data_IF_183624665245
#
_entry.id   IF_183624665245
#
_cell.length_a   1.000
_cell.length_b   1.000
_cell.length_c   1.000
_cell.angle_alpha   90.00
_cell.angle_beta   90.00
_cell.angle_gamma   90.00
#
_symmetry.space_group_name_H-M   'P 1'
#
loop_
_entity.id
_entity.type
_entity.pdbx_description
1 polymer ?
#
# COMPACT_ATOMS: atom_id res chain seq x y z
N UNK A 1 12.33 12.51 -8.14
CA UNK A 1 12.60 12.31 -9.47
C UNK A 1 12.20 12.75 -11.15
N UNK A 2 10.58 12.59 -10.56
CA UNK A 2 9.35 13.43 -11.26
C UNK A 2 9.62 15.29 -10.47
N UNK A 3 9.96 15.32 -9.67
CA UNK A 3 10.42 16.72 -9.28
C UNK A 3 11.39 17.49 -9.75
N UNK A 4 12.63 16.61 -10.20
CA UNK A 4 13.65 16.84 -11.17
C UNK A 4 13.46 17.82 -12.71
N UNK A 5 11.92 17.49 -12.69
CA UNK A 5 10.81 17.35 -14.07
C UNK A 5 9.77 18.56 -13.85
N UNK A 6 9.56 18.80 -12.71
CA UNK A 6 8.18 19.08 -11.96
C UNK A 6 8.74 20.27 -10.88
N UNK A 7 9.22 20.88 -10.63
CA UNK A 7 9.52 21.66 -9.19
C UNK A 7 8.60 21.98 -8.21
N UNK A 8 7.12 22.51 -8.77
CA UNK A 8 6.37 22.79 -8.29
C UNK A 8 5.77 21.50 -7.54
N UNK A 9 5.95 19.89 -7.91
CA UNK A 9 5.55 19.14 -7.55
C UNK A 9 6.57 18.88 -5.78
N UNK A 10 7.75 19.56 -5.94
CA UNK A 10 8.69 19.50 -4.22
C UNK A 10 7.90 20.09 -3.34
N UNK A 11 6.53 19.82 -2.79
CA UNK A 11 5.89 20.47 -1.48
C UNK A 11 6.44 20.08 -0.07
N UNK A 12 6.08 20.63 0.64
CA UNK A 12 6.59 20.27 1.68
C UNK A 12 5.97 19.03 2.21
N UNK A 13 7.07 17.88 3.21
CA UNK A 13 6.33 17.02 3.44
C UNK A 13 5.34 17.15 4.27
N UNK A 14 4.82 17.82 5.45
CA UNK A 14 3.43 18.00 5.91
C UNK A 14 3.03 18.39 4.79
N UNK A 15 2.55 18.91 3.90
CA UNK A 15 1.46 19.13 3.26
C UNK A 15 0.88 17.88 2.33
N UNK A 16 2.21 16.77 1.94
CA UNK A 16 1.79 15.60 1.85
C UNK A 16 1.20 15.18 2.24
N UNK A 17 1.67 14.52 3.55
CA UNK A 17 1.25 13.80 4.79
C UNK A 17 -0.37 14.04 4.97
N UNK A 18 -0.65 15.56 5.31
CA UNK A 18 -2.20 15.63 5.54
C UNK A 18 -2.71 15.80 4.65
N UNK A 19 -2.71 15.61 3.42
CA UNK A 19 -3.21 15.60 2.03
C UNK A 19 -3.02 13.78 1.77
N UNK A 20 -2.57 13.40 1.76
CA UNK A 20 -2.34 11.59 1.82
C UNK A 20 -3.68 11.16 2.58
N UNK A 21 -3.49 11.46 3.85
CA UNK A 21 -4.73 11.27 4.41
C UNK A 21 -5.63 12.25 5.19
N UNK A 22 -6.02 12.76 4.20
CA UNK A 22 -7.22 13.86 4.45
C UNK A 22 -8.63 12.77 4.12
N UNK A 23 -9.08 11.83 4.40
CA UNK A 23 -9.97 11.06 3.87
C UNK A 23 -11.54 11.82 4.27
N UNK A 24 -12.21 11.88 3.06
CA UNK A 24 -13.75 12.24 3.20
C UNK A 24 -14.35 11.98 4.07
N UNK A 25 -15.49 12.56 4.59
CA UNK A 25 -15.88 12.76 5.93
C UNK A 25 -15.29 12.59 7.29
N UNK A 26 -14.30 12.52 7.10
CA UNK A 26 -13.22 11.82 8.13
C UNK A 26 -12.68 13.62 8.24
N UNK A 27 -11.70 13.91 8.03
CA UNK A 27 -11.05 15.33 7.82
C UNK A 27 -11.08 16.19 6.79
N UNK A 28 -11.15 17.57 6.41
CA UNK A 28 -11.21 18.12 5.70
C UNK A 28 -10.16 17.98 4.30
N UNK A 29 -10.33 18.85 3.08
CA UNK A 29 -9.77 18.66 2.37
C UNK A 29 -8.61 19.52 2.71
N UNK A 30 -7.41 19.14 2.12
CA UNK A 30 -5.90 20.05 2.17
C UNK A 30 -5.74 21.13 0.96
N UNK A 31 -5.92 22.44 0.89
CA UNK A 31 -4.88 23.49 0.17
C UNK A 31 -3.77 23.83 0.67
N UNK A 32 -3.08 24.02 -0.41
CA UNK A 32 -1.68 24.58 -0.27
C UNK A 32 -1.04 24.90 -1.69
N UNK A 33 -0.19 25.86 -1.55
CA UNK A 33 0.51 26.34 -2.61
C UNK A 33 2.14 26.22 -2.68
N UNK A 34 2.75 25.77 -3.90
CA UNK A 34 4.05 25.48 -4.29
C UNK A 34 4.35 25.95 -5.47
N UNK A 35 5.20 26.20 -5.74
CA UNK A 35 6.40 27.40 -6.67
C UNK A 35 7.24 26.40 -7.41
N UNK A 36 7.21 26.88 -8.64
CA UNK A 36 7.71 25.97 -10.14
C UNK A 36 9.38 27.15 -9.71
N UNK A 37 9.90 26.53 -10.52
CA UNK A 37 11.77 27.19 -10.38
C UNK A 37 11.56 28.66 -11.57
N UNK A 38 10.43 28.93 -12.33
CA UNK A 38 10.09 30.78 -12.64
C UNK A 38 9.36 31.41 -11.79
N UNK A 39 8.91 30.73 -10.69
CA UNK A 39 8.37 31.54 -9.40
C UNK A 39 7.03 31.70 -9.63
N UNK A 40 6.24 30.98 -10.69
CA UNK A 40 4.93 30.52 -10.85
C UNK A 40 4.23 29.60 -9.86
N UNK A 41 3.76 29.83 -8.89
CA UNK A 41 2.32 29.28 -8.45
C UNK A 41 1.73 28.34 -8.55
N UNK A 42 1.22 26.97 -7.96
CA UNK A 42 0.64 26.29 -8.62
C UNK A 42 -0.38 25.87 -6.77
N UNK A 43 -1.61 26.04 -6.83
CA UNK A 43 -2.60 25.46 -6.07
C UNK A 43 -2.93 24.35 -6.23
N UNK A 44 -2.65 23.79 -4.94
CA UNK A 44 -3.27 22.23 -4.66
C UNK A 44 -4.62 22.10 -3.85
N UNK A 45 -5.44 21.25 -4.40
CA UNK A 45 -6.48 21.28 -3.42
C UNK A 45 -6.69 19.74 -3.65
N UNK A 46 -6.17 18.93 -2.32
CA UNK A 46 -6.33 17.16 -2.17
C UNK A 46 -6.68 16.40 -0.90
N UNK A 47 -7.08 15.96 -1.20
CA UNK A 47 -8.06 14.32 0.16
C UNK A 47 -6.90 13.66 0.06
N UNK A 48 -8.05 12.43 0.88
CA UNK A 48 -6.98 11.23 0.98
C UNK A 48 -6.82 10.21 -0.69
N UNK A 49 -5.46 9.66 -0.58
CA UNK A 49 -4.98 8.91 -1.43
C UNK A 49 -5.75 7.42 -1.66
N UNK A 50 -6.01 7.14 -0.85
CA UNK A 50 -6.72 5.64 -0.70
C UNK A 50 -8.50 6.00 -1.51
N UNK A 51 -8.95 7.29 -1.62
CA UNK A 51 -10.01 7.14 -2.79
C UNK A 51 -9.39 6.56 -4.25
N UNK A 52 -8.18 6.61 -4.41
CA UNK A 52 -7.56 6.77 -5.47
C UNK A 52 -6.80 4.54 -5.61
N UNK A 53 -5.76 4.73 -4.76
CA UNK A 53 -4.85 3.87 -4.69
C UNK A 53 -4.71 3.38 -3.12
N UNK A 54 -5.85 3.06 -2.22
CA UNK A 54 -5.85 2.25 -1.16
C UNK A 54 -4.91 1.45 -0.45
N UNK A 55 -4.05 0.60 -1.57
CA UNK A 55 -2.70 -0.29 -2.07
C UNK A 55 -2.28 0.78 -3.08
N UNK A 56 -0.78 1.18 -2.82
CA UNK A 56 0.16 1.96 -3.08
C UNK A 56 0.75 0.53 -4.01
N UNK A 57 0.71 0.01 -3.96
CA UNK A 57 2.06 -1.03 -4.14
C UNK A 57 1.94 -1.09 -6.18
N UNK A 58 1.09 -1.34 -6.85
CA UNK A 58 1.04 -0.85 -8.02
C UNK A 58 1.47 0.24 -9.04
N UNK A 59 1.12 1.36 -8.09
CA UNK A 59 1.74 2.98 -8.18
C UNK A 59 2.96 2.90 -7.79
N UNK A 60 3.60 2.64 -7.09
CA UNK A 60 4.98 2.18 -6.42
C UNK A 60 5.47 1.55 -7.35
N UNK A 61 5.57 0.34 -7.74
CA UNK A 61 6.05 -0.25 -9.31
C UNK A 61 6.16 0.08 -10.51
N UNK A 62 4.53 0.74 -10.94
CA UNK A 62 5.06 1.98 -12.45
C UNK A 62 5.86 2.78 -11.93
N UNK A 63 6.09 3.89 -10.60
CA UNK A 63 7.03 4.63 -10.81
C UNK A 63 8.50 3.90 -10.82
N UNK A 64 8.52 3.12 -9.95
CA UNK A 64 10.14 2.18 -10.77
C UNK A 64 9.76 2.13 -11.77
N UNK A 65 9.02 1.38 -12.66
CA UNK A 65 9.14 0.83 -14.40
C UNK A 65 8.84 2.44 -15.28
N UNK A 66 8.28 3.49 -14.85
CA UNK A 66 8.92 4.80 -14.89
C UNK A 66 10.28 5.34 -14.98
N UNK A 67 11.29 5.16 -14.06
CA UNK A 67 12.64 5.58 -14.07
C UNK A 67 13.49 4.42 -14.81
N UNK A 68 12.69 3.23 -14.85
CA UNK A 68 13.20 2.18 -15.62
C UNK A 68 13.40 2.45 -17.11
N UNK A 69 12.44 2.50 -17.67
CA UNK A 69 11.44 3.50 -18.70
C UNK A 69 12.43 4.75 -19.32
N UNK A 70 12.93 5.87 -18.67
CA UNK A 70 13.73 6.31 -18.71
C UNK A 70 15.50 6.19 -18.77
N UNK A 71 15.80 5.20 -18.32
CA UNK A 71 17.16 5.07 -18.52
C UNK A 71 17.66 5.43 -17.25
N UNK A 72 16.91 5.71 -16.24
CA UNK A 72 17.63 6.34 -15.13
C UNK A 72 18.83 5.50 -14.68
N UNK A 73 20.09 5.77 -14.42
CA UNK A 73 21.16 5.40 -14.24
C UNK A 73 20.72 4.46 -12.47
N UNK A 74 20.09 4.63 -11.75
CA UNK A 74 20.08 4.36 -10.67
C UNK A 74 19.61 3.28 -10.54
N UNK A 75 18.72 2.82 -11.40
CA UNK A 75 18.19 1.46 -11.34
C UNK A 75 18.33 0.40 -12.79
N UNK A 76 18.97 -0.52 -12.92
CA UNK A 76 19.06 -1.42 -13.39
C UNK A 76 18.28 -1.20 -14.85
N UNK A 77 18.68 -1.76 -16.04
CA UNK A 77 17.89 -1.40 -16.97
C UNK A 77 17.26 -3.56 -16.84
N UNK A 78 15.86 -3.14 -16.69
CA UNK A 78 15.28 -4.36 -16.37
C UNK A 78 14.32 -4.68 -17.99
N UNK A 79 14.27 -6.04 -18.30
CA UNK A 79 13.44 -5.58 -19.92
C UNK A 79 11.86 -5.65 -19.19
N UNK A 80 10.86 -5.01 -20.51
CA UNK A 80 9.95 -5.14 -19.68
C UNK A 80 9.33 -6.67 -19.38
N UNK A 81 8.41 -6.64 -18.13
CA UNK A 81 7.69 -7.49 -17.89
C UNK A 81 8.93 -8.33 -16.89
N UNK A 82 10.06 -8.03 -16.92
CA UNK A 82 10.91 -8.98 -15.88
C UNK A 82 10.41 -8.74 -14.44
N UNK A 83 9.05 -8.73 -13.97
CA UNK A 83 8.49 -8.88 -12.58
C UNK A 83 9.58 -9.32 -11.60
N UNK A 84 10.01 -10.88 -11.90
CA UNK A 84 11.11 -11.75 -11.14
C UNK A 84 12.50 -10.78 -10.49
N UNK A 85 12.03 -9.61 -11.10
CA UNK A 85 13.83 -8.68 -10.91
C UNK A 85 13.09 -7.45 -9.50
N UNK A 86 11.71 -7.66 -9.61
CA UNK A 86 11.14 -6.93 -8.27
C UNK A 86 10.97 -7.73 -7.09
N UNK A 87 11.43 -7.08 -5.65
CA UNK A 87 11.02 -7.57 -4.39
C UNK A 87 9.87 -6.97 -4.01
N UNK A 88 9.20 -7.15 -3.58
CA UNK A 88 8.12 -6.27 -2.75
C UNK A 88 7.67 -7.28 -1.71
N UNK A 89 7.40 -5.81 -0.93
CA UNK A 89 6.85 -6.25 0.52
C UNK A 89 5.86 -5.04 0.41
N UNK A 90 4.90 -5.57 -0.03
CA UNK A 90 2.93 -5.08 0.61
C UNK A 90 2.90 -5.53 2.04
N UNK A 91 2.24 -3.97 3.00
CA UNK A 91 1.99 -4.05 4.15
C UNK A 91 0.57 -3.59 4.24
N UNK A 92 0.00 -4.44 4.66
CA UNK A 92 -1.72 -3.64 5.00
C UNK A 92 -2.06 -3.29 6.43
N UNK A 93 -3.00 -2.05 6.52
CA UNK A 93 -3.58 -2.17 8.37
C UNK A 93 -4.89 -2.91 8.61
N UNK A 94 -5.06 -4.01 7.28
CA UNK A 94 -6.48 -5.17 8.30
C UNK A 94 -7.29 -4.72 7.29
N UNK A 95 -8.71 -5.57 7.20
CA UNK A 95 -9.78 -5.20 6.96
C UNK A 95 -10.68 -6.11 7.91
N UNK A 96 -11.88 -5.18 8.28
CA UNK A 96 -13.06 -5.72 8.64
C UNK A 96 -13.31 -7.49 8.81
N UNK A 97 -12.82 -7.89 9.37
CA UNK A 97 -13.70 -9.69 9.34
C UNK A 97 -15.14 -9.13 8.36
N UNK A 98 -15.31 -10.08 7.41
CA UNK A 98 -16.27 -10.04 6.56
C UNK A 98 -17.79 -10.39 6.89
N UNK A 99 -18.11 -9.06 7.45
CA UNK A 99 -18.89 -9.13 8.46
C UNK A 99 -20.22 -9.06 7.64
N UNK A 100 -20.54 -9.52 6.35
CA UNK A 100 -21.39 -8.87 5.44
C UNK A 100 -22.54 -7.88 5.32
N UNK A 101 -22.09 -6.46 5.94
CA UNK A 101 -22.40 -5.38 6.99
C UNK A 101 -23.84 -5.05 5.82
N UNK A 102 -23.40 -5.19 4.76
CA UNK A 102 -25.24 -4.91 3.92
C UNK A 102 -25.24 -5.71 2.86
N UNK A 103 -26.68 -5.95 2.50
CA UNK A 103 -26.98 -6.90 1.39
C UNK A 103 -28.22 -6.02 0.71
N UNK A 104 -28.06 -6.38 -0.46
CA UNK A 104 -28.62 -5.65 -1.55
C UNK A 104 -30.37 -5.40 -1.40
N UNK A 105 -30.99 -5.94 -0.52
CA UNK A 105 -32.49 -5.66 0.25
C UNK A 105 -32.34 -4.47 1.25
N UNK A 106 -31.04 -4.45 2.19
CA UNK A 106 -30.78 -2.79 2.82
C UNK A 106 -30.79 -1.55 1.46
N UNK A 107 -29.33 -2.16 0.82
CA UNK A 107 -29.17 -1.27 -0.02
C UNK A 107 -29.84 -0.56 -0.95
N UNK A 108 -31.23 -1.79 -1.22
CA UNK A 108 -32.16 -1.25 -2.51
C UNK A 108 -33.01 0.18 -2.20
N UNK A 109 -32.66 0.05 -0.08
CA UNK A 109 -33.63 1.47 0.32
C UNK A 109 -32.94 2.68 0.78
N UNK A 110 -31.56 2.44 0.47
CA UNK A 110 -30.30 3.77 0.44
C UNK A 110 -31.07 4.95 -0.41
N UNK A 111 -30.95 5.92 0.37
CA UNK A 111 -30.71 7.52 -0.14
C UNK A 111 -29.12 7.76 -0.09
N UNK A 112 -29.01 9.39 -0.68
CA UNK A 112 -27.86 10.05 -0.85
C UNK A 112 -27.52 9.52 0.57
N UNK A 113 -27.82 9.91 1.52
CA UNK A 113 -27.34 9.85 2.95
C UNK A 113 -27.11 8.79 3.59
N UNK A 114 -27.84 7.58 3.01
CA UNK A 114 -26.93 6.46 3.15
C UNK A 114 -25.85 6.36 2.77
N UNK A 115 -26.03 6.14 1.41
CA UNK A 115 -24.67 5.88 0.82
C UNK A 115 -23.58 6.21 1.39
N UNK A 116 -23.65 7.75 1.83
CA UNK A 116 -22.42 8.31 2.69
C UNK A 116 -22.04 8.15 3.97
N UNK A 117 -23.20 7.89 4.61
CA UNK A 117 -23.18 6.90 5.71
C UNK A 117 -24.51 6.38 6.35
N UNK A 118 -23.98 5.15 6.86
CA UNK A 118 -24.99 4.04 7.29
C UNK A 118 -24.18 3.69 8.43
N UNK A 119 -24.98 3.13 9.26
CA UNK A 119 -24.56 2.82 10.91
C UNK A 119 -23.16 2.90 11.20
N UNK A 120 -22.97 3.87 11.40
CA UNK A 120 -21.40 4.45 11.80
C UNK A 120 -20.33 3.95 10.48
N UNK A 121 -20.47 3.75 9.69
CA UNK A 121 -19.69 3.45 8.13
C UNK A 121 -20.22 4.35 7.41
N UNK A 122 -19.03 4.45 6.07
CA UNK A 122 -19.12 5.53 4.90
C UNK A 122 -19.13 4.39 4.08
N UNK A 123 -20.36 3.76 3.31
CA UNK A 123 -20.29 2.78 2.67
C UNK A 123 -19.49 3.02 1.33
N UNK A 124 -19.93 3.58 0.80
CA UNK A 124 -19.36 4.45 -0.69
C UNK A 124 -17.53 3.98 -0.68
N UNK A 125 -17.66 5.14 0.31
CA UNK A 125 -16.07 5.21 0.39
C UNK A 125 -15.39 4.18 0.52
N UNK A 126 -15.75 3.30 1.54
CA UNK A 126 -15.31 1.84 2.13
C UNK A 126 -14.70 0.48 1.10
N UNK A 127 -16.12 0.68 -0.11
CA UNK A 127 -16.71 0.05 -1.26
C UNK A 127 -15.77 0.62 -2.10
N UNK A 128 -15.23 1.40 -2.36
CA UNK A 128 -14.12 2.21 -3.48
C UNK A 128 -12.78 1.91 -3.11
N UNK A 129 -12.60 2.01 -1.41
CA UNK A 129 -10.75 1.96 -1.06
C UNK A 129 -11.11 0.54 -1.09
N UNK A 130 -11.08 -0.42 -0.02
CA UNK A 130 -11.56 -1.82 -0.26
C UNK A 130 -11.36 -2.13 -1.47
N UNK A 131 -12.30 -2.06 -2.40
CA UNK A 131 -12.18 -2.81 -3.98
C UNK A 131 -11.31 -2.50 -4.71
N UNK A 132 -10.45 -0.81 -4.50
CA UNK A 132 -9.10 -0.54 -4.87
C UNK A 132 -8.01 -1.60 -4.78
N UNK A 133 -7.97 -2.00 -3.26
CA UNK A 133 -7.04 -2.68 -2.46
C UNK A 133 -6.97 -4.16 -2.92
N UNK A 134 -8.35 -4.50 -3.22
CA UNK A 134 -8.26 -5.85 -3.18
C UNK A 134 -8.06 -6.07 -4.75
N UNK A 135 -8.45 -5.17 -5.55
CA UNK A 135 -7.81 -5.28 -6.74
C UNK A 135 -6.08 -5.12 -7.51
N UNK A 136 -5.50 -4.48 -6.25
CA UNK A 136 -3.98 -4.83 -6.40
C UNK A 136 -3.48 -5.79 -6.05
N UNK A 137 -4.12 -6.69 -4.86
CA UNK A 137 -3.39 -7.94 -4.35
C UNK A 137 -3.90 -8.97 -5.32
N UNK A 138 -5.07 -9.09 -6.01
CA UNK A 138 -5.50 -9.93 -7.31
C UNK A 138 -4.49 -9.65 -8.51
N UNK A 139 -4.09 -8.66 -8.42
CA UNK A 139 -3.57 -8.80 -9.86
C UNK A 139 -2.40 -9.24 -9.74
N UNK A 140 -1.24 -8.36 -8.62
CA UNK A 140 -0.22 -8.75 -8.50
C UNK A 140 0.16 -10.19 -8.11
N UNK A 141 -0.77 -11.13 -7.16
CA UNK A 141 -1.25 -12.31 -7.62
C UNK A 141 -1.15 -13.20 -8.85
N UNK A 142 -1.68 -12.62 -9.72
CA UNK A 142 -2.19 -13.04 -11.17
C UNK A 142 -0.63 -13.24 -11.55
N UNK A 143 0.09 -11.64 -11.42
CA UNK A 143 0.72 -11.63 -12.03
C UNK A 143 2.67 -12.22 -12.02
N UNK A 144 2.38 -12.21 -10.56
CA UNK A 144 3.32 -13.04 -9.72
C UNK A 144 3.61 -14.33 -10.07
N UNK A 145 2.46 -15.27 -9.90
CA UNK A 145 2.20 -16.29 -9.89
C UNK A 145 2.66 -17.35 -11.62
N UNK A 146 1.55 -16.38 -13.04
CA UNK A 146 2.31 -16.34 -13.82
C UNK A 146 3.91 -16.17 -14.49
N UNK A 147 4.53 -15.78 -13.92
CA UNK A 147 5.94 -15.40 -13.66
C UNK A 147 6.46 -16.08 -13.00
N UNK A 148 6.15 -16.95 -12.45
CA UNK A 148 6.88 -17.99 -11.19
C UNK A 148 7.95 -17.40 -9.91
N UNK A 149 7.28 -15.83 -9.72
CA UNK A 149 7.51 -15.21 -9.26
C UNK A 149 7.05 -14.84 -7.70
N UNK A 150 6.36 -15.55 -7.88
CA UNK A 150 4.88 -15.33 -6.69
C UNK A 150 6.03 -15.54 -5.21
N UNK A 151 6.97 -15.53 -4.68
CA UNK A 151 7.89 -15.53 -3.92
C UNK A 151 8.55 -14.17 -3.14
N UNK A 152 8.75 -13.71 -4.55
CA UNK A 152 9.36 -12.06 -4.49
C UNK A 152 8.21 -11.40 -4.23
N UNK A 153 6.95 -11.61 -4.03
CA UNK A 153 5.99 -10.34 -3.48
C UNK A 153 5.56 -11.30 -2.12
N UNK A 154 5.21 -10.54 -0.92
CA UNK A 154 5.15 -10.62 0.13
C UNK A 154 4.05 -9.80 0.57
N UNK A 155 2.86 -9.92 0.66
CA UNK A 155 1.52 -9.31 1.63
C UNK A 155 1.39 -10.07 2.93
N UNK A 156 1.59 -8.70 3.78
CA UNK A 156 1.17 -8.78 5.04
C UNK A 156 -0.18 -8.34 5.39
N UNK A 157 -1.66 -8.84 5.47
CA UNK A 157 -2.81 -8.43 5.90
C UNK A 157 -3.44 -9.13 6.92
N UNK A 158 -4.56 -8.30 7.73
CA UNK A 158 -5.45 -9.23 8.97
C UNK A 158 -6.43 -8.67 8.23
N UNK A 159 -7.61 -9.96 8.34
CA UNK A 159 -8.56 -10.31 6.92
C UNK A 159 -9.53 -10.38 8.23
N UNK A 160 -9.56 -10.12 9.74
CA UNK A 160 -10.01 -10.76 11.07
C UNK A 160 -10.31 -9.50 12.04
N UNK A 161 -10.23 -8.33 11.65
CA UNK A 161 -10.55 -7.18 12.74
C UNK A 161 -12.25 -7.00 12.98
N UNK A 162 -12.57 -6.49 13.99
CA UNK A 162 -13.67 -6.70 14.67
C UNK A 162 -13.85 -6.09 15.35
N UNK A 163 -15.23 -4.78 15.30
CA UNK A 163 -15.55 -3.68 16.18
C UNK A 163 -14.54 -2.24 16.19
N UNK A 164 -14.31 -2.08 17.22
CA UNK A 164 -13.13 -0.95 17.39
C UNK A 164 -11.82 -1.38 16.78
N UNK A 165 -11.45 -2.42 16.56
CA UNK A 165 -10.14 -2.98 15.80
C UNK A 165 -10.41 -2.50 14.20
N UNK A 166 -11.14 -2.34 13.52
CA UNK A 166 -11.72 -2.30 12.73
C UNK A 166 -11.97 -0.88 12.06
N UNK A 167 -12.23 0.20 12.92
CA UNK A 167 -12.74 1.23 13.16
C UNK A 167 -11.43 2.21 12.45
N UNK A 168 -11.67 3.25 11.86
CA UNK A 168 -10.38 4.05 11.41
C UNK A 168 -9.95 5.64 11.91
N UNK A 169 -10.81 5.35 13.08
CA UNK A 169 -10.80 6.85 13.68
C UNK A 169 -11.31 6.63 15.10
N UNK A 170 -10.84 5.41 15.70
CA UNK A 170 -10.61 4.87 17.29
C UNK A 170 -9.14 5.35 17.68
N UNK A 171 -8.84 6.25 18.21
CA UNK A 171 -7.31 6.11 18.60
C UNK A 171 -7.25 6.38 20.15
N UNK A 172 -7.98 5.94 21.04
CA UNK A 172 -8.21 5.28 22.53
C UNK A 172 -6.87 4.41 22.70
N UNK A 173 -6.39 4.95 23.91
CA UNK A 173 -4.81 4.15 24.15
C UNK A 173 -5.03 2.57 24.27
N UNK A 174 -6.60 1.91 24.85
CA UNK A 174 -6.71 0.82 24.86
C UNK A 174 -6.62 0.19 23.22
N UNK A 175 -7.36 0.77 22.49
CA UNK A 175 -7.99 0.38 21.26
C UNK A 175 -6.08 0.29 20.16
N UNK A 176 -4.95 1.38 20.30
CA UNK A 176 -3.76 1.25 19.89
C UNK A 176 -2.75 0.29 20.72
N UNK A 177 -3.09 0.03 22.03
CA UNK A 177 -2.41 -1.04 22.75
C UNK A 177 -2.89 -2.18 21.66
N UNK A 178 -4.06 -2.62 21.74
CA UNK A 178 -4.83 -3.93 21.16
C UNK A 178 -3.86 -4.43 19.56
N UNK A 179 -4.27 -3.14 18.62
CA UNK A 179 -3.88 -2.85 17.78
C UNK A 179 -1.90 -3.54 17.69
N UNK A 180 -1.61 -2.90 18.41
CA UNK A 180 -0.33 -3.58 18.49
C UNK A 180 -0.35 -4.82 18.98
N UNK A 181 -0.78 -5.54 20.00
CA UNK A 181 -0.85 -6.82 19.56
C UNK A 181 -1.27 -7.57 18.70
N UNK A 182 -2.66 -7.35 18.05
CA UNK A 182 -2.89 -7.99 16.78
C UNK A 182 -1.65 -7.84 15.28
N UNK A 183 -0.64 -6.89 15.46
CA UNK A 183 0.80 -6.83 14.66
C UNK A 183 1.17 -7.51 15.15
N UNK A 184 1.67 -8.13 16.53
CA UNK A 184 2.67 -9.09 17.00
C UNK A 184 2.02 -10.32 16.72
N UNK A 185 0.68 -10.81 16.75
CA UNK A 185 0.33 -11.84 16.41
C UNK A 185 0.00 -12.02 15.09
N UNK A 186 -0.26 -11.39 14.66
CA UNK A 186 0.35 -11.65 12.71
C UNK A 186 1.56 -11.84 11.91
N UNK A 187 2.58 -11.75 12.98
CA UNK A 187 3.76 -11.78 12.68
C UNK A 187 4.04 -13.65 12.87
N UNK A 188 2.81 -14.53 13.50
CA UNK A 188 3.04 -15.50 14.37
C UNK A 188 2.28 -16.20 12.82
N UNK A 189 0.88 -15.54 12.27
CA UNK A 189 0.30 -16.21 11.09
C UNK A 189 0.59 -16.91 10.01
N UNK A 190 0.48 -17.83 9.35
CA UNK A 190 0.88 -18.13 8.27
C UNK A 190 0.82 -17.08 7.09
N UNK A 191 1.99 -17.23 5.98
CA UNK A 191 1.66 -15.90 4.77
C UNK A 191 1.26 -16.63 4.38
N UNK A 192 -0.13 -15.42 3.55
CA UNK A 192 -1.09 -15.89 2.94
C UNK A 192 -0.96 -15.27 1.29
N UNK A 193 -1.78 -16.12 0.47
CA UNK A 193 -2.04 -15.29 -0.70
C UNK A 193 -3.65 -15.28 -1.25
N UNK A 194 -3.85 -14.00 -2.09
CA UNK A 194 -4.68 -14.14 -2.81
C UNK A 194 -5.37 -15.10 -3.83
N UNK A 195 -6.55 -16.11 -3.02
CA UNK A 195 -6.59 -17.36 -4.21
C UNK A 195 -7.37 -16.64 -5.13
N UNK A 196 -7.24 -17.01 -6.51
CA UNK A 196 -7.57 -16.41 -7.60
C UNK A 196 -8.65 -16.94 -8.51
N UNK A 197 -10.01 -17.80 -7.71
CA UNK A 197 -10.94 -18.39 -8.35
C UNK A 197 -12.02 -17.77 -7.27
N UNK A 198 -11.71 -17.13 -5.81
CA UNK A 198 -12.45 -16.77 -5.01
C UNK A 198 -12.11 -15.12 -4.86
N UNK A 199 -10.84 -14.65 -4.83
CA UNK A 199 -10.88 -13.10 -3.74
C UNK A 199 -10.00 -13.27 -3.00
N UNK A 200 -10.00 -14.61 -2.21
CA UNK A 200 -9.91 -14.94 -0.97
C UNK A 200 -8.32 -15.19 -0.56
N UNK A 201 -7.71 -13.92 0.85
CA UNK A 201 -6.59 -14.26 1.53
C UNK A 201 -6.82 -16.18 1.93
N UNK A 202 -5.79 -16.90 1.84
CA UNK A 202 -5.69 -18.24 1.99
C UNK A 202 -4.13 -18.73 2.19
N UNK A 203 -3.95 -19.50 3.92
CA UNK A 203 -2.66 -19.28 4.34
C UNK A 203 -1.82 -20.65 3.03
N UNK A 204 -0.57 -20.12 3.13
CA UNK A 204 0.13 -21.13 2.02
C UNK A 204 -0.01 -22.49 2.92
N UNK A 205 0.48 -23.71 2.01
CA UNK A 205 0.62 -24.80 2.71
C UNK A 205 1.96 -25.04 2.60
N UNK A 206 2.96 -24.30 2.50
CA UNK A 206 4.33 -24.39 3.14
C UNK A 206 4.47 -24.24 4.95
N UNK A 207 3.46 -23.45 5.10
CA UNK A 207 3.28 -23.11 6.68
C UNK A 207 4.47 -21.70 7.16
N UNK A 208 5.15 -21.33 6.45
CA UNK A 208 6.17 -19.99 6.96
C UNK A 208 5.27 -19.18 7.36
N UNK A 209 5.77 -18.21 8.47
CA UNK A 209 4.77 -17.67 9.19
C UNK A 209 5.69 -16.07 8.47
N UNK A 210 4.60 -15.15 8.66
CA UNK A 210 5.39 -13.62 8.56
C UNK A 210 6.46 -13.37 8.79
N UNK A 211 6.67 -13.62 10.26
CA UNK A 211 8.07 -13.45 10.57
C UNK A 211 9.18 -13.80 9.87
N UNK A 212 9.07 -15.14 9.73
CA UNK A 212 10.35 -15.93 9.15
C UNK A 212 10.36 -15.37 7.36
N UNK A 213 8.81 -15.39 6.78
CA UNK A 213 9.34 -14.72 5.39
C UNK A 213 9.75 -12.89 5.51
N UNK A 214 9.47 -12.41 6.49
CA UNK A 214 9.99 -10.76 6.44
C UNK A 214 11.85 -11.41 7.21
N UNK A 215 12.24 -12.16 7.15
CA UNK A 215 13.49 -12.95 7.59
C UNK A 215 14.27 -13.08 6.57
N UNK A 216 14.02 -13.68 6.07
CA UNK A 216 14.23 -14.02 4.40
C UNK A 216 14.56 -13.09 3.40
N UNK A 217 13.33 -11.87 3.49
CA UNK A 217 13.45 -10.34 2.75
C UNK A 217 14.57 -9.86 3.38
N UNK A 218 14.50 -9.46 4.69
CA UNK A 218 15.50 -9.08 5.57
C UNK A 218 16.85 -9.42 4.59
N UNK A 219 17.29 -10.64 5.00
CA UNK A 219 18.43 -11.31 4.92
C UNK A 219 18.52 -10.76 2.96
N UNK A 220 17.58 -10.86 2.15
CA UNK A 220 17.92 -10.52 0.60
C UNK A 220 18.54 -9.24 -0.05
N UNK A 221 17.62 -8.40 1.40
CA UNK A 221 17.69 -7.11 1.28
C UNK A 221 19.41 -6.49 1.51
N UNK A 222 19.52 -7.39 2.37
CA UNK A 222 21.14 -7.19 2.99
C UNK A 222 22.07 -7.67 1.82
N UNK A 223 21.94 -8.87 1.33
CA UNK A 223 22.84 -9.27 0.65
C UNK A 223 22.68 -8.48 -0.78
N UNK A 224 22.12 -8.00 -1.24
CA UNK A 224 21.50 -6.84 -2.19
C UNK A 224 22.07 -5.47 -2.17
N UNK A 225 21.80 -5.07 -1.14
CA UNK A 225 22.86 -4.06 -0.46
C UNK A 225 24.43 -3.79 -0.86
N UNK A 226 24.88 -5.18 0.42
CA UNK A 226 26.60 -5.58 0.21
C UNK A 226 26.88 -5.62 -1.32
N UNK A 227 26.52 -6.38 -1.94
CA UNK A 227 26.58 -6.58 -3.42
C UNK A 227 26.77 -5.15 -4.11
N UNK A 228 26.22 -4.36 -4.13
CA UNK A 228 26.26 -2.80 -4.70
C UNK A 228 26.98 -1.76 -4.18
N UNK A 229 27.16 -1.99 -2.73
CA UNK A 229 28.54 -1.55 -2.26
C UNK A 229 29.84 -1.95 -2.78
N UNK A 230 30.09 -3.42 -2.88
CA UNK A 230 30.95 -3.66 -3.60
C UNK A 230 31.57 -3.49 -4.51
N UNK A 231 30.40 -3.28 -5.64
CA UNK A 231 30.28 -3.08 -6.77
C UNK A 231 30.72 -1.81 -7.18
N UNK A 232 30.10 -0.95 -6.52
CA UNK A 232 30.64 0.67 -6.46
C UNK A 232 31.79 0.92 -6.80
N UNK A 233 32.43 1.68 -7.77
CA UNK A 233 33.73 1.92 -7.38
C UNK A 233 34.42 3.30 -6.53
N UNK A 234 33.46 3.28 -5.73
CA UNK A 234 34.16 4.57 -4.71
C UNK A 234 34.35 3.91 -3.43
N UNK A 235 35.49 2.41 -3.30
CA UNK A 235 35.35 1.84 -2.31
C UNK A 235 36.96 1.99 -2.56
N UNK A 236 37.74 2.89 -2.19
CA UNK A 236 39.20 3.11 -1.81
C UNK A 236 39.31 4.74 -1.41
N UNK A 237 38.77 4.83 -0.23
CA UNK A 237 39.45 6.14 0.20
C UNK A 237 39.65 6.07 1.93
N UNK A 238 40.68 5.47 2.37
CA UNK A 238 40.86 5.12 3.78
C UNK A 238 41.36 6.43 4.22
N UNK A 239 40.51 6.93 6.01
CA UNK A 239 40.30 7.77 6.30
C UNK A 239 41.87 8.19 7.15
#
# INVERSE_FOLDING_TARGET
>A
MQMKMSPFMDAKLSDICISTSAAPTYLPAHNFKNQDSEGKIHEFNLIDGGVCANNPTLVAMNEVTKQIIKRNSDFFAIKPMEYNRFLIISIGTGTAKNEEKFNAKIASKWGLLDWLTYDGSTPLTDVFSQSSADMVDFHLSAVTQALQSQDNYLRIQDDTLTGTDSSVDIATKENLEKLSEIGENLLKKPVSRVNLENGLFEPLKTGETNQEALKRFAKILSQERRLREMRSPHTKKPF
#
